data_IF_177174551578
#
_entry.id   IF_177174551578
#
_cell.length_a   1.000
_cell.length_b   1.000
_cell.length_c   1.000
_cell.angle_alpha   90.00
_cell.angle_beta   90.00
_cell.angle_gamma   90.00
#
_symmetry.space_group_name_H-M   'P 1'
#
loop_
_entity.id
_entity.type
_entity.pdbx_description
1 polymer ?
#
# COMPACT_ATOMS: atom_id res chain seq x y z
N UNK A 1 34.65 -0.72 -11.27
CA UNK A 1 34.24 -0.90 -9.62
C UNK A 1 34.43 0.45 -9.00
N UNK A 2 33.24 1.13 -8.45
CA UNK A 2 32.82 2.45 -8.14
C UNK A 2 33.59 2.64 -6.65
N UNK A 3 33.99 1.81 -5.76
CA UNK A 3 34.25 1.42 -4.39
C UNK A 3 33.27 1.74 -3.55
N UNK A 4 31.99 1.92 -4.03
CA UNK A 4 30.85 2.53 -3.08
C UNK A 4 30.34 1.19 -2.12
N UNK A 5 30.27 1.73 -0.98
CA UNK A 5 29.71 0.61 -0.20
C UNK A 5 28.37 0.18 -0.64
N UNK A 6 27.93 -1.00 -0.56
CA UNK A 6 26.25 -1.45 -0.76
C UNK A 6 25.55 -2.00 0.34
N UNK A 7 24.37 -1.44 0.44
CA UNK A 7 23.46 -1.86 1.18
C UNK A 7 22.17 -2.96 0.41
N UNK A 8 22.68 -4.20 1.43
CA UNK A 8 21.84 -5.27 0.59
C UNK A 8 20.17 -5.28 1.10
N UNK A 9 19.13 -4.80 -0.15
CA UNK A 9 18.08 -5.54 0.51
C UNK A 9 17.46 -6.73 0.38
N UNK A 10 17.49 -7.38 1.49
CA UNK A 10 16.18 -8.71 1.36
C UNK A 10 14.75 -8.59 1.56
N UNK A 11 13.81 -9.13 0.66
CA UNK A 11 12.69 -9.15 0.80
C UNK A 11 12.42 -10.32 1.50
N UNK A 12 11.59 -10.04 3.37
CA UNK A 12 11.65 -11.14 3.86
C UNK A 12 9.85 -11.62 4.06
N UNK A 13 8.96 -10.89 3.39
CA UNK A 13 7.49 -11.19 3.37
C UNK A 13 7.25 -12.29 2.38
N UNK A 14 6.51 -12.96 2.80
CA UNK A 14 6.24 -14.43 2.29
C UNK A 14 7.63 -15.53 2.15
N UNK A 15 8.55 -15.44 3.15
CA UNK A 15 9.57 -16.30 3.41
C UNK A 15 9.87 -16.80 4.93
N UNK A 16 9.90 -17.79 5.19
CA UNK A 16 10.36 -17.81 6.13
C UNK A 16 11.89 -17.23 7.01
N UNK A 17 12.22 -17.25 8.19
CA UNK A 17 13.36 -16.71 9.08
C UNK A 17 14.47 -17.42 8.33
N UNK A 18 14.67 -18.56 7.87
CA UNK A 18 15.73 -20.01 7.59
C UNK A 18 16.14 -18.97 5.72
N UNK A 19 14.68 -19.08 5.17
CA UNK A 19 15.28 -18.81 3.59
C UNK A 19 15.44 -17.20 3.31
N UNK A 20 15.31 -16.22 4.18
CA UNK A 20 15.55 -14.77 4.21
C UNK A 20 17.36 -14.55 4.48
N UNK A 21 17.72 -15.65 5.64
CA UNK A 21 19.10 -15.68 5.72
C UNK A 21 20.32 -16.51 4.75
N UNK A 22 19.61 -17.24 4.26
CA UNK A 22 19.89 -18.42 2.83
C UNK A 22 19.97 -17.09 1.79
N UNK A 23 19.25 -16.24 1.47
CA UNK A 23 18.71 -15.77 0.30
C UNK A 23 19.80 -14.28 1.05
N UNK A 24 20.07 -13.78 1.55
CA UNK A 24 20.72 -12.98 2.22
C UNK A 24 22.47 -13.60 2.26
N UNK A 25 22.45 -15.44 2.42
CA UNK A 25 24.16 -15.77 2.23
C UNK A 25 24.50 -15.83 0.53
N UNK A 26 23.63 -15.74 0.16
CA UNK A 26 23.50 -16.04 -1.19
C UNK A 26 24.21 -14.55 -1.86
N UNK A 27 23.51 -13.45 -1.72
CA UNK A 27 23.76 -12.24 -2.47
C UNK A 27 24.96 -12.08 -1.51
N UNK A 28 25.24 -12.18 -0.28
CA UNK A 28 26.64 -11.27 -0.22
C UNK A 28 27.70 -12.13 -0.58
N UNK A 29 27.63 -13.27 -0.85
CA UNK A 29 28.85 -14.55 -1.59
C UNK A 29 29.26 -13.65 -3.22
N UNK A 30 27.93 -13.46 -3.60
CA UNK A 30 28.02 -12.70 -5.16
C UNK A 30 28.54 -11.35 -4.84
N UNK A 31 27.91 -10.61 -3.82
CA UNK A 31 28.36 -9.37 -4.09
C UNK A 31 30.10 -9.52 -3.70
N UNK A 32 30.85 -9.82 -2.89
CA UNK A 32 32.13 -10.26 -2.19
C UNK A 32 32.75 -11.06 -3.91
N UNK A 33 32.44 -12.14 -4.37
CA UNK A 33 32.74 -12.41 -5.43
C UNK A 33 33.37 -11.08 -6.80
N UNK A 34 32.70 -10.37 -6.79
CA UNK A 34 32.70 -9.10 -7.55
C UNK A 34 33.63 -8.10 -6.68
N UNK A 35 34.70 -8.39 -5.72
CA UNK A 35 35.38 -7.61 -4.80
C UNK A 35 34.01 -5.97 -4.54
N UNK A 36 32.96 -6.28 -4.39
CA UNK A 36 32.08 -5.00 -3.39
C UNK A 36 32.20 -5.43 -1.82
N UNK A 37 31.59 -4.25 -1.36
CA UNK A 37 32.00 -4.24 0.19
C UNK A 37 30.16 -3.66 0.41
N UNK A 38 29.86 -4.96 1.03
CA UNK A 38 28.51 -4.55 2.00
C UNK A 38 28.45 -4.33 3.11
N UNK A 39 27.57 -3.06 3.19
CA UNK A 39 27.92 -1.89 4.43
C UNK A 39 26.74 -2.78 5.71
N UNK A 40 25.83 -3.27 5.06
CA UNK A 40 24.71 -3.49 6.20
C UNK A 40 24.19 -4.78 5.18
N UNK A 41 23.25 -5.36 5.94
CA UNK A 41 21.74 -6.24 5.39
C UNK A 41 20.51 -5.73 5.93
N UNK A 42 19.22 -5.59 5.51
CA UNK A 42 18.21 -4.88 5.06
C UNK A 42 17.14 -6.11 5.27
N UNK A 43 16.56 -6.41 5.78
CA UNK A 43 15.43 -7.16 5.85
C UNK A 43 14.21 -6.40 5.75
N UNK A 44 13.40 -6.46 4.36
CA UNK A 44 12.55 -5.26 4.36
C UNK A 44 11.15 -6.26 4.06
N UNK A 45 10.22 -6.06 4.80
CA UNK A 45 8.64 -6.17 4.37
C UNK A 45 8.27 -7.55 5.33
N UNK A 46 8.82 -7.54 6.56
CA UNK A 46 9.12 -8.66 7.48
C UNK A 46 7.57 -8.90 8.31
N UNK A 47 6.73 -10.06 8.24
CA UNK A 47 5.69 -10.12 8.94
C UNK A 47 6.12 -9.19 10.52
N UNK A 48 5.17 -9.18 11.16
CA UNK A 48 5.75 -8.49 12.41
C UNK A 48 5.98 -9.62 13.55
N UNK A 49 5.11 -10.76 13.63
CA UNK A 49 5.26 -11.99 13.89
C UNK A 49 6.64 -12.56 14.01
N UNK A 50 7.49 -12.30 12.77
CA UNK A 50 8.36 -13.15 12.27
C UNK A 50 9.91 -12.02 12.42
N UNK A 51 9.61 -10.86 12.91
CA UNK A 51 11.11 -9.87 12.71
C UNK A 51 12.05 -10.52 13.80
N UNK A 52 11.70 -11.45 15.11
CA UNK A 52 12.34 -11.66 16.19
C UNK A 52 13.14 -12.74 15.45
N UNK A 53 12.70 -13.91 15.13
CA UNK A 53 13.28 -14.96 14.39
C UNK A 53 14.34 -14.44 13.12
N UNK A 54 13.61 -13.37 12.25
CA UNK A 54 14.26 -12.88 11.12
C UNK A 54 16.06 -12.10 11.81
N UNK A 55 15.61 -11.68 12.95
CA UNK A 55 16.63 -10.98 13.08
C UNK A 55 17.99 -12.32 14.07
N UNK A 56 17.14 -12.81 14.49
CA UNK A 56 18.13 -14.16 15.01
C UNK A 56 19.08 -14.90 14.20
N UNK A 57 18.36 -15.19 12.61
CA UNK A 57 19.28 -15.43 11.86
C UNK A 57 20.07 -14.78 10.84
N UNK A 58 19.68 -13.55 10.95
CA UNK A 58 20.72 -12.88 10.30
C UNK A 58 21.52 -12.24 11.22
N UNK A 59 21.66 -12.18 12.50
CA UNK A 59 22.55 -11.81 13.44
C UNK A 59 23.97 -12.71 13.03
N UNK A 60 23.55 -13.71 12.40
CA UNK A 60 24.90 -14.93 12.06
C UNK A 60 25.59 -14.40 11.26
N UNK A 61 25.40 -13.15 10.28
CA UNK A 61 25.84 -13.19 9.64
C UNK A 61 26.58 -11.51 9.64
N UNK A 62 27.42 -11.36 8.36
CA UNK A 62 28.03 -10.19 8.19
C UNK A 62 28.36 -9.68 7.06
N UNK A 63 27.87 -8.10 7.01
CA UNK A 63 27.66 -7.39 7.91
C UNK A 63 26.15 -7.18 8.74
N UNK A 64 26.61 -5.86 9.94
CA UNK A 64 24.85 -5.63 10.63
C UNK A 64 23.81 -5.74 9.69
N UNK A 65 22.60 -6.21 10.52
CA UNK A 65 21.62 -6.35 10.08
C UNK A 65 20.42 -5.68 10.16
N UNK A 66 18.91 -5.23 9.82
CA UNK A 66 18.52 -4.53 10.42
C UNK A 66 17.03 -4.91 9.77
N UNK A 67 15.83 -5.64 10.56
CA UNK A 67 14.39 -5.38 9.90
C UNK A 67 13.52 -4.90 10.14
N UNK A 68 13.04 -4.68 9.04
CA UNK A 68 11.72 -3.78 8.84
C UNK A 68 10.13 -4.53 8.47
N UNK A 69 9.31 -3.65 9.26
CA UNK A 69 8.04 -4.99 9.22
C UNK A 69 7.29 -4.26 7.97
N UNK A 70 6.86 -5.06 7.18
CA UNK A 70 5.77 -5.19 6.27
C UNK A 70 4.52 -3.52 6.82
N UNK A 71 4.65 -2.58 6.28
CA UNK A 71 4.22 -1.22 6.26
C UNK A 71 3.02 -1.57 5.03
N UNK A 72 1.72 -1.36 4.94
CA UNK A 72 1.05 -2.00 4.08
C UNK A 72 0.52 -0.76 3.30
N UNK A 73 0.51 0.49 4.29
CA UNK A 73 0.15 2.05 3.70
C UNK A 73 1.32 2.26 2.55
N UNK A 74 2.57 1.70 2.81
CA UNK A 74 3.31 2.35 1.95
C UNK A 74 3.26 1.60 0.06
N UNK A 75 2.71 0.44 0.32
CA UNK A 75 2.22 0.34 -0.78
C UNK A 75 0.68 0.33 -1.28
N UNK A 76 0.21 0.82 -0.70
CA UNK A 76 -1.48 0.77 -0.99
C UNK A 76 -1.44 1.96 -2.12
N UNK A 77 -2.06 1.59 -2.97
CA UNK A 77 -2.90 2.10 -4.59
C UNK A 77 -3.24 3.67 -3.74
N UNK A 78 -3.21 4.47 -4.82
CA UNK A 78 -3.91 6.07 -4.71
C UNK A 78 -4.93 5.26 -5.82
N UNK A 79 -5.75 6.28 -5.25
CA UNK A 79 -7.16 5.92 -5.90
C UNK A 79 -7.25 6.61 -7.43
N UNK A 80 -6.56 7.38 -7.85
CA UNK A 80 -5.18 7.25 -9.42
C UNK A 80 -5.03 5.74 -10.08
N UNK A 81 -4.15 5.04 -8.86
CA UNK A 81 -3.99 4.50 -9.39
C UNK A 81 -5.10 3.44 -9.46
N UNK A 82 -5.78 3.06 -8.69
CA UNK A 82 -6.55 2.20 -8.20
C UNK A 82 -7.98 2.30 -10.38
N UNK A 83 -7.96 3.89 -10.48
CA UNK A 83 -8.73 4.36 -11.88
C UNK A 83 -7.91 3.76 -12.91
N UNK A 84 -6.73 4.08 -12.69
CA UNK A 84 -5.48 3.39 -13.85
C UNK A 84 -5.95 1.74 -14.01
N UNK A 85 -5.80 1.51 -13.35
CA UNK A 85 -5.73 -0.27 -13.39
C UNK A 85 -6.83 -0.63 -13.59
N UNK A 86 -7.93 -0.28 -13.51
CA UNK A 86 -9.02 -0.88 -13.54
C UNK A 86 -10.04 -0.16 -15.12
N UNK A 87 -8.96 0.38 -15.57
CA UNK A 87 -9.71 1.63 -16.92
C UNK A 87 -10.79 2.14 -16.97
N UNK A 88 -10.77 2.59 -15.56
CA UNK A 88 -12.25 3.52 -15.37
C UNK A 88 -12.02 5.21 -14.98
N UNK A 89 -13.18 5.71 -15.68
CA UNK A 89 -13.33 7.26 -15.56
C UNK A 89 -13.87 7.61 -14.92
N UNK A 90 -13.47 8.58 -13.65
CA UNK A 90 -13.98 9.32 -12.87
C UNK A 90 -15.42 10.00 -13.31
N UNK A 91 -16.23 9.83 -12.61
CA UNK A 91 -17.69 10.03 -12.86
C UNK A 91 -18.21 11.14 -12.09
N UNK A 92 -17.79 11.41 -10.93
CA UNK A 92 -18.63 12.01 -9.71
C UNK A 92 -17.55 12.67 -8.59
N UNK A 93 -17.45 13.27 -8.08
CA UNK A 93 -16.33 13.53 -6.40
C UNK A 93 -15.05 14.78 -7.03
N UNK A 94 -14.36 15.02 -6.54
CA UNK A 94 -13.20 15.75 -6.55
C UNK A 94 -11.93 14.72 -6.92
N UNK A 95 -11.21 15.56 -7.81
CA UNK A 95 -9.99 14.81 -8.59
C UNK A 95 -8.92 15.12 -7.77
N UNK A 96 -9.12 16.41 -6.97
CA UNK A 96 -7.75 16.36 -6.00
C UNK A 96 -7.63 14.93 -4.82
N UNK A 97 -8.72 14.27 -4.71
CA UNK A 97 -8.98 13.14 -3.94
C UNK A 97 -8.10 11.45 -5.09
N UNK A 98 -8.35 12.40 -6.10
CA UNK A 98 -7.35 10.77 -6.42
C UNK A 98 -5.65 10.33 -5.95
N UNK A 99 -5.19 11.88 -5.46
CA UNK A 99 -4.21 11.81 -4.91
C UNK A 99 -3.87 10.55 -3.85
N UNK A 100 -5.25 10.42 -2.77
CA UNK A 100 -5.33 9.50 -1.56
C UNK A 100 -5.55 8.48 -1.81
N UNK A 101 -4.56 7.59 -0.68
CA UNK A 101 -4.25 6.36 -0.55
C UNK A 101 -5.70 5.48 -0.16
N UNK A 102 -5.97 4.36 -0.67
CA UNK A 102 -6.65 3.39 -0.51
C UNK A 102 -6.20 1.76 -0.25
N UNK A 103 -6.69 1.82 1.31
CA UNK A 103 -6.01 0.77 2.09
C UNK A 103 -6.35 -0.44 1.96
N UNK A 104 -7.34 -0.49 1.63
CA UNK A 104 -8.21 -1.78 1.36
C UNK A 104 -9.23 -1.85 0.05
N UNK A 105 -9.24 -3.25 -0.16
CA UNK A 105 -10.58 -3.36 -1.35
C UNK A 105 -11.88 -3.71 -0.74
N UNK A 106 -12.76 -3.58 -1.31
CA UNK A 106 -14.23 -4.37 -0.84
C UNK A 106 -15.10 -4.67 -2.13
N UNK A 107 -15.27 -5.96 -2.08
CA UNK A 107 -15.92 -6.65 -3.16
C UNK A 107 -17.76 -6.58 -2.74
N UNK A 108 -18.22 -5.32 -2.92
CA UNK A 108 -19.77 -5.33 -1.90
C UNK A 108 -21.10 -6.12 -2.74
N UNK A 109 -20.75 -7.11 -2.92
CA UNK A 109 -21.49 -8.40 -4.02
C UNK A 109 -22.76 -8.95 -3.35
N UNK A 110 -22.85 -8.65 -1.60
CA UNK A 110 -23.65 -8.75 -0.56
C UNK A 110 -24.85 -7.74 -0.05
N UNK A 111 -25.88 -8.20 0.61
CA UNK A 111 -26.74 -7.21 0.97
C UNK A 111 -26.26 -5.58 1.34
N UNK A 112 -26.70 -4.53 1.78
CA UNK A 112 -26.48 -3.49 1.84
C UNK A 112 -25.79 -3.16 3.54
N UNK A 113 -26.45 -4.38 4.20
CA UNK A 113 -26.21 -4.41 5.57
C UNK A 113 -25.21 -5.27 5.67
N UNK A 114 -24.48 -6.54 5.54
CA UNK A 114 -23.33 -7.05 5.25
C UNK A 114 -22.27 -6.19 4.74
N UNK A 115 -22.59 -5.39 4.01
CA UNK A 115 -21.77 -4.56 3.28
C UNK A 115 -21.29 -3.42 4.36
N UNK A 116 -21.91 -2.63 5.09
CA UNK A 116 -21.87 -1.64 5.98
C UNK A 116 -20.77 -2.65 7.16
N UNK A 117 -21.46 -3.28 7.76
CA UNK A 117 -20.26 -4.26 8.93
C UNK A 117 -18.96 -4.70 8.43
N UNK A 118 -18.73 -4.42 7.14
CA UNK A 118 -17.16 -4.50 6.67
C UNK A 118 -16.51 -3.59 5.75
N UNK A 119 -17.13 -2.05 6.19
CA UNK A 119 -16.50 -1.32 5.77
C UNK A 119 -15.52 -0.63 7.21
N UNK A 120 -14.11 -0.64 6.61
CA UNK A 120 -13.37 0.13 6.96
C UNK A 120 -12.61 1.45 6.68
N UNK A 121 -11.75 1.95 7.43
CA UNK A 121 -10.76 3.31 7.21
C UNK A 121 -10.37 3.16 5.53
N UNK A 122 -10.57 4.56 4.89
CA UNK A 122 -9.66 4.26 3.57
C UNK A 122 -9.86 3.31 2.70
N UNK A 123 -10.95 2.77 2.90
CA UNK A 123 -11.40 1.04 1.64
C UNK A 123 -11.97 2.38 0.65
N UNK A 124 -11.50 1.35 -0.83
CA UNK A 124 -12.34 1.34 -1.83
C UNK A 124 -13.15 -0.06 -1.91
N UNK A 125 -14.46 0.74 -2.60
CA UNK A 125 -15.63 -0.59 -2.26
C UNK A 125 -16.25 -0.46 -4.08
N UNK A 126 -15.96 -1.77 -4.33
CA UNK A 126 -16.51 -2.16 -5.54
C UNK A 126 -17.69 -2.77 -5.52
N UNK A 127 -18.39 -2.17 -6.76
CA UNK A 127 -19.80 -2.95 -7.02
C UNK A 127 -20.76 -2.33 -8.02
N UNK A 128 -21.46 -3.42 -8.48
CA UNK A 128 -22.15 -3.17 -9.87
C UNK A 128 -22.72 -1.68 -10.24
N UNK A 129 -23.16 -0.90 -11.00
CA UNK A 129 -23.37 0.40 -11.31
C UNK A 129 -25.35 0.38 -10.67
N UNK A 130 -26.00 -0.86 -11.19
CA UNK A 130 -27.23 -0.80 -10.81
C UNK A 130 -27.64 -1.48 -9.54
N UNK A 131 -26.56 -1.49 -8.27
CA UNK A 131 -26.50 -1.90 -7.10
C UNK A 131 -27.03 -0.87 -6.35
N UNK A 132 -28.69 -0.34 -6.92
CA UNK A 132 -28.73 1.50 -6.14
C UNK A 132 -28.27 1.11 -4.37
N UNK A 133 -28.89 0.14 -4.22
CA UNK A 133 -29.16 -0.12 -2.43
C UNK A 133 -27.80 -0.32 -1.89
N UNK A 134 -26.73 -0.69 -2.51
CA UNK A 134 -25.48 -0.64 -1.94
C UNK A 134 -24.77 0.29 -2.15
N UNK A 135 -24.84 1.20 -3.43
CA UNK A 135 -24.46 2.76 -3.72
C UNK A 135 -24.77 3.57 -2.84
N UNK A 136 -26.34 3.83 -2.42
CA UNK A 136 -26.94 4.42 -1.13
C UNK A 136 -26.53 4.52 0.30
N UNK A 137 -26.55 2.94 0.04
CA UNK A 137 -25.89 2.49 1.73
C UNK A 137 -24.41 2.84 1.97
N UNK A 138 -23.31 2.83 1.11
CA UNK A 138 -22.28 3.32 1.07
C UNK A 138 -21.99 4.72 1.08
N UNK A 139 -22.44 5.22 0.36
CA UNK A 139 -22.40 6.67 0.14
C UNK A 139 -22.73 7.43 1.44
N UNK A 140 -24.68 6.88 2.26
CA UNK A 140 -24.64 7.13 3.62
C UNK A 140 -23.75 6.95 4.55
N UNK A 141 -23.07 6.00 4.49
CA UNK A 141 -22.08 5.68 5.95
C UNK A 141 -21.18 6.68 5.51
N UNK A 142 -20.46 6.68 4.03
CA UNK A 142 -19.45 7.79 4.20
C UNK A 142 -19.53 8.97 4.82
N UNK A 143 -20.77 9.45 4.56
CA UNK A 143 -21.30 11.13 4.87
C UNK A 143 -21.40 10.63 6.74
N UNK A 144 -21.81 9.64 7.36
CA UNK A 144 -21.99 9.46 8.87
C UNK A 144 -20.74 9.81 9.39
N UNK A 145 -20.78 10.46 10.51
CA UNK A 145 -19.40 10.37 11.62
C UNK A 145 -19.14 9.76 12.02
N UNK A 146 -20.25 8.26 12.27
CA UNK A 146 -20.09 7.23 12.86
C UNK A 146 -19.52 6.04 11.83
N UNK A 147 -19.68 6.02 10.74
CA UNK A 147 -19.06 4.78 10.28
C UNK A 147 -17.21 5.70 9.81
N UNK A 148 -16.91 4.43 8.43
CA UNK A 148 -15.19 4.58 8.09
C UNK A 148 -15.10 5.58 6.89
N UNK A 149 -14.47 6.62 6.79
CA UNK A 149 -14.25 7.59 5.42
C UNK A 149 -13.82 6.41 4.66
N UNK A 150 -14.28 6.52 3.37
CA UNK A 150 -13.82 5.66 2.24
C UNK A 150 -13.25 6.50 1.57
N UNK A 151 -12.20 5.73 0.26
CA UNK A 151 -11.16 6.20 -0.48
C UNK A 151 -12.01 6.50 -2.08
N UNK A 152 -12.57 5.67 -2.32
CA UNK A 152 -13.52 5.75 -3.81
C UNK A 152 -14.81 4.85 -3.44
N UNK A 153 -15.47 5.13 -4.34
CA UNK A 153 -16.49 3.77 -4.82
C UNK A 153 -16.16 3.33 -6.21
N UNK A 154 -16.17 2.27 -6.90
CA UNK A 154 -15.39 1.98 -8.01
C UNK A 154 -17.02 0.58 -8.49
N UNK A 155 -17.67 1.57 -9.66
CA UNK A 155 -19.31 1.07 -9.79
C UNK A 155 -18.22 0.14 -11.19
N UNK A 156 -19.10 -1.46 -11.44
CA UNK A 156 -18.30 -2.16 -12.56
C UNK A 156 -19.62 -2.69 -13.49
N UNK A 157 -19.08 -3.24 -14.41
CA UNK A 157 -19.92 -3.80 -15.08
C UNK A 157 -20.53 -3.08 -16.39
N UNK A 158 -20.02 -1.46 -16.43
CA UNK A 158 -20.51 -0.38 -17.30
C UNK A 158 -22.17 -0.52 -17.63
N UNK A 159 -22.41 -0.88 -16.40
CA UNK A 159 -23.94 -0.56 -15.88
C UNK A 159 -23.64 1.42 -15.26
N UNK A 160 -24.47 2.04 -15.70
CA UNK A 160 -24.49 3.47 -15.24
C UNK A 160 -25.37 3.81 -14.41
N UNK A 161 -25.18 4.31 -13.42
CA UNK A 161 -26.19 4.26 -12.28
C UNK A 161 -27.32 5.14 -12.60
N UNK A 162 -29.06 4.81 -12.05
CA UNK A 162 -29.97 5.15 -12.36
C UNK A 162 -29.90 6.76 -12.40
N UNK A 163 -30.42 7.81 -13.21
CA UNK A 163 -30.73 8.98 -13.18
C UNK A 163 -31.00 9.92 -11.54
N UNK A 164 -32.30 8.45 -11.28
CA UNK A 164 -32.97 9.12 -9.50
C UNK A 164 -31.61 8.61 -8.58
N UNK A 165 -30.95 7.73 -8.47
CA UNK A 165 -29.81 7.73 -7.54
C UNK A 165 -28.66 8.47 -7.65
N UNK A 166 -28.32 9.04 -9.36
CA UNK A 166 -27.29 10.06 -9.21
C UNK A 166 -27.47 11.01 -8.94
N UNK A 167 -29.08 11.71 -8.93
CA UNK A 167 -29.58 13.22 -8.43
C UNK A 167 -29.55 12.47 -6.57
N UNK A 168 -29.47 11.92 -5.87
CA UNK A 168 -29.44 11.72 -4.83
C UNK A 168 -27.87 11.91 -4.14
N UNK A 169 -27.14 10.93 -4.94
CA UNK A 169 -25.57 11.34 -4.68
C UNK A 169 -25.42 12.34 -4.82
N UNK A 170 -25.78 13.57 -5.98
CA UNK A 170 -25.39 14.92 -6.09
C UNK A 170 -25.79 15.51 -4.92
N UNK A 171 -27.30 15.28 -4.63
CA UNK A 171 -27.90 16.12 -3.09
C UNK A 171 -26.97 15.67 -1.90
N UNK A 172 -26.11 14.87 -1.22
CA UNK A 172 -25.59 14.62 -0.51
C UNK A 172 -24.68 15.42 -0.54
N UNK A 173 -23.53 16.21 -1.64
CA UNK A 173 -22.69 17.31 -2.00
C UNK A 173 -21.71 16.24 -1.30
N UNK A 174 -21.19 15.43 -1.50
CA UNK A 174 -20.04 14.45 -0.77
C UNK A 174 -18.51 14.98 -2.27
N UNK A 175 -17.89 14.74 -1.79
CA UNK A 175 -16.60 15.18 -2.57
C UNK A 175 -15.85 13.26 -2.68
N UNK A 176 -16.01 12.44 -1.78
CA UNK A 176 -15.99 11.03 -2.44
C UNK A 176 -15.91 10.64 -4.14
N UNK A 177 -14.68 9.87 -4.78
CA UNK A 177 -14.33 10.02 -6.19
C UNK A 177 -15.29 8.34 -6.22
N UNK A 178 -16.24 8.83 -7.53
CA UNK A 178 -17.28 7.88 -7.95
C UNK A 178 -16.26 7.13 -9.41
N UNK A 179 -15.53 5.89 -9.86
CA UNK A 179 -14.80 5.72 -10.70
C UNK A 179 -16.19 4.84 -11.75
N UNK A 180 -15.97 4.62 -12.52
CA UNK A 180 -17.10 3.96 -13.52
C UNK A 180 -16.34 3.38 -14.45
N UNK A 181 -16.26 1.53 -14.76
CA UNK A 181 -15.53 0.69 -15.28
C UNK A 181 -16.10 -0.27 -16.25
N UNK A 182 -15.90 -0.52 -17.43
CA UNK A 182 -16.52 -1.26 -18.25
C UNK A 182 -16.34 -3.18 -17.52
N UNK A 183 -15.38 -3.46 -16.95
CA UNK A 183 -14.97 -4.46 -16.69
C UNK A 183 -15.83 -4.98 -15.47
N UNK A 184 -15.88 -6.06 -15.83
CA UNK A 184 -16.81 -7.02 -14.97
C UNK A 184 -16.33 -7.56 -13.27
N UNK A 185 -16.96 -8.05 -12.44
CA UNK A 185 -16.72 -7.51 -10.91
C UNK A 185 -15.34 -8.57 -10.45
N UNK A 186 -15.10 -9.97 -11.55
CA UNK A 186 -13.99 -10.63 -10.90
C UNK A 186 -12.59 -9.94 -11.78
N UNK A 187 -12.80 -9.28 -12.57
CA UNK A 187 -11.89 -8.28 -13.47
C UNK A 187 -11.24 -7.41 -12.68
N UNK A 188 -12.26 -6.77 -12.40
CA UNK A 188 -11.88 -5.27 -11.53
C UNK A 188 -11.64 -5.61 -10.46
N UNK A 189 -11.65 -6.40 -9.25
CA UNK A 189 -11.31 -6.80 -8.26
C UNK A 189 -10.00 -7.38 -8.07
N UNK A 190 -9.65 -8.10 -9.40
CA UNK A 190 -8.26 -8.51 -9.40
C UNK A 190 -7.16 -7.80 -10.08
N UNK A 191 -7.82 -6.53 -10.94
CA UNK A 191 -6.90 -5.33 -11.09
C UNK A 191 -6.69 -4.31 -10.33
N UNK A 192 -7.68 -4.54 -9.16
CA UNK A 192 -7.63 -3.48 -7.95
C UNK A 192 -6.76 -4.06 -6.83
N UNK A 193 -6.33 -5.20 -6.49
CA UNK A 193 -5.87 -6.07 -5.63
C UNK A 193 -4.36 -6.08 -6.35
N UNK A 194 -4.04 -6.25 -7.52
CA UNK A 194 -2.91 -6.20 -7.98
C UNK A 194 -2.38 -4.90 -7.97
N UNK A 195 -3.03 -4.11 -8.45
CA UNK A 195 -2.68 -2.30 -8.43
C UNK A 195 -1.66 -2.21 -6.90
N UNK A 196 -0.48 -1.66 -7.45
CA UNK A 196 0.38 -0.76 -6.08
C UNK A 196 0.81 0.60 -6.03
N UNK A 197 0.50 0.74 -5.40
CA UNK A 197 1.00 2.97 -4.96
C UNK A 197 2.86 2.51 -4.47
N UNK A 198 3.35 3.65 -5.32
CA UNK A 198 4.38 4.29 -4.85
C UNK A 198 4.23 4.97 -3.75
N UNK A 199 5.88 5.69 -2.97
CA UNK A 199 5.91 6.34 -2.67
C UNK A 199 6.80 7.65 -3.50
N UNK A 200 6.41 8.66 -3.65
CA UNK A 200 6.34 9.94 -4.92
C UNK A 200 6.88 11.45 -3.85
N UNK A 201 7.22 11.79 -5.00
CA UNK A 201 7.98 13.13 -3.71
C UNK A 201 6.27 14.09 -3.55
N UNK A 202 5.26 13.47 -3.73
CA UNK A 202 3.68 14.32 -3.20
C UNK A 202 3.27 13.25 -2.47
N UNK A 203 3.46 12.03 -1.88
CA UNK A 203 3.15 11.63 -1.06
C UNK A 203 3.97 11.94 0.41
N UNK A 204 3.38 12.64 1.00
CA UNK A 204 4.02 13.35 2.03
C UNK A 204 3.49 11.92 3.47
N UNK A 205 2.55 12.32 3.55
CA UNK A 205 2.64 10.94 4.44
C UNK A 205 2.88 9.53 4.55
N UNK A 206 3.19 9.06 2.87
CA UNK A 206 3.93 7.82 2.65
C UNK A 206 5.68 8.58 3.66
N UNK A 207 6.22 9.32 2.52
CA UNK A 207 7.21 9.73 3.21
C UNK A 207 7.51 10.24 4.73
N UNK A 208 6.51 10.41 5.41
CA UNK A 208 6.50 10.25 6.84
C UNK A 208 6.40 8.98 7.70
N UNK A 209 5.80 8.12 6.65
CA UNK A 209 5.72 7.15 7.44
C UNK A 209 6.76 6.45 7.34
N UNK A 210 7.43 6.47 5.94
CA UNK A 210 8.89 5.80 5.56
C UNK A 210 10.47 6.01 6.87
N UNK A 211 9.52 7.39 7.09
CA UNK A 211 11.16 7.76 7.84
C UNK A 211 10.89 7.33 9.14
N UNK A 212 9.60 7.20 9.75
CA UNK A 212 9.39 6.77 11.03
C UNK A 212 9.90 5.48 11.09
N UNK A 213 9.45 4.44 9.96
CA UNK A 213 9.75 3.11 10.26
C UNK A 213 11.23 2.93 9.94
N UNK A 214 12.03 3.73 9.84
CA UNK A 214 13.47 3.40 9.50
C UNK A 214 14.18 3.91 10.72
N UNK A 215 13.71 5.65 10.91
CA UNK A 215 14.18 5.75 12.88
C UNK A 215 13.77 4.76 13.50
N UNK A 216 12.81 4.12 13.85
CA UNK A 216 12.17 2.75 14.70
C UNK A 216 13.38 1.69 15.05
N UNK A 217 13.45 1.43 13.50
CA UNK A 217 14.20 0.03 13.26
C UNK A 217 16.08 -0.20 12.52
N UNK A 218 15.89 1.26 12.55
CA UNK A 218 17.57 1.47 11.69
C UNK A 218 18.19 2.09 12.25
N UNK A 219 19.02 1.90 13.16
CA UNK A 219 20.27 2.65 13.66
C UNK A 219 21.04 3.52 12.37
N UNK A 220 20.43 4.94 11.95
CA UNK A 220 21.04 5.45 11.37
C UNK A 220 22.72 5.96 11.42
N UNK A 221 22.50 6.43 12.68
CA UNK A 221 24.09 6.74 13.14
C UNK A 221 24.95 5.99 12.31
N UNK A 222 25.20 4.96 12.87
CA UNK A 222 25.67 3.17 13.12
C UNK A 222 26.00 2.89 11.13
N UNK A 223 24.50 3.14 10.84
CA UNK A 223 24.85 2.84 9.29
C UNK A 223 25.37 4.00 8.58
N UNK A 224 25.30 5.20 8.94
CA UNK A 224 25.89 5.99 8.29
C UNK A 224 27.32 6.29 8.57
N UNK A 225 27.74 5.97 9.77
CA UNK A 225 29.12 5.18 10.16
C UNK A 225 30.03 4.35 9.27
N UNK A 226 29.21 3.47 8.78
CA UNK A 226 29.63 2.00 8.42
C UNK A 226 30.27 2.58 6.84
N UNK A 227 29.24 3.56 6.37
CA UNK A 227 29.43 3.72 5.18
C UNK A 227 30.07 4.79 5.09
N UNK A 228 30.98 5.09 5.60
CA UNK A 228 32.12 6.23 5.99
C UNK A 228 31.33 7.85 5.60
N UNK A 229 30.20 8.12 5.56
CA UNK A 229 29.64 9.07 5.11
C UNK A 229 29.34 10.24 6.52
N UNK A 230 30.22 11.32 6.55
CA UNK A 230 30.13 12.31 7.83
C UNK A 230 28.49 12.59 7.77
N UNK A 231 28.28 12.39 9.31
CA UNK A 231 26.77 12.82 9.78
C UNK A 231 26.94 14.57 9.78
N UNK A 232 25.36 15.21 9.55
CA UNK A 232 25.45 16.45 8.89
C UNK A 232 25.43 17.16 10.51
N UNK A 233 26.19 17.83 10.89
CA UNK A 233 25.90 18.32 12.28
C UNK A 233 24.55 19.61 12.02
N UNK A 234 23.84 19.39 12.73
CA UNK A 234 22.56 20.08 12.80
C UNK A 234 22.79 21.45 13.79
#
# INVERSE_FOLDING_TARGET
NLGAPVVLAVRAGGRTPAEVAQVAELCLAEISAQHAYTAAIVANRCAPEQMSAVAAELSRLTPKSYVLPEEPFLVAPSVGDLQRAVAGTLIKGDEALLGREAIGVLVAGMTAEHVLERLREGMAVITPGDRSDVVLAVMSAHAAENFPSLSTVILNGGLPLHPSIAALVDGLGLRLPIIATDLGTFDTASAAAAARGRVTVNSRRKIDTALALMDRHVDTADLLAQLAIPIPTV
#
